data_IF_950510208453
#
_entry.id   IF_950510208453
#
_cell.length_a   1.000
_cell.length_b   1.000
_cell.length_c   1.000
_cell.angle_alpha   90.00
_cell.angle_beta   90.00
_cell.angle_gamma   90.00
#
_symmetry.space_group_name_H-M   'P 1'
#
loop_
_entity.id
_entity.type
_entity.pdbx_description
1 polymer ?
#
# COMPACT_ATOMS: atom_id res chain seq x y z
N UNK A 1 -20.86 16.16 8.15
CA UNK A 1 -20.70 17.96 8.75
C UNK A 1 -20.63 18.47 7.30
N UNK A 2 -21.08 19.90 6.76
CA UNK A 2 -20.64 20.31 5.60
C UNK A 2 -19.21 21.45 6.10
N UNK A 3 -18.26 21.21 5.33
CA UNK A 3 -17.07 22.37 5.96
C UNK A 3 -17.74 23.85 5.87
N UNK A 4 -17.31 24.59 7.01
CA UNK A 4 -17.42 25.55 7.50
C UNK A 4 -17.31 26.20 6.55
N UNK A 5 -16.37 26.47 5.66
CA UNK A 5 -16.01 27.06 4.59
C UNK A 5 -16.44 27.52 3.27
N UNK A 6 -16.90 28.25 2.39
CA UNK A 6 -17.44 28.22 1.47
C UNK A 6 -16.33 28.60 0.25
N UNK A 7 -15.55 30.11 0.72
CA UNK A 7 -14.97 30.25 -0.11
C UNK A 7 -13.27 30.30 -0.24
N UNK A 8 -12.71 30.10 -0.89
CA UNK A 8 -11.43 29.81 -1.00
C UNK A 8 -10.78 30.70 -2.00
N UNK A 9 -9.66 31.02 -1.45
CA UNK A 9 -8.55 32.40 -2.30
C UNK A 9 -7.89 31.70 -2.87
N UNK A 10 -7.47 32.74 -4.00
CA UNK A 10 -6.44 32.07 -4.88
C UNK A 10 -5.08 32.70 -4.13
N UNK A 11 -4.14 32.22 -4.08
CA UNK A 11 -2.32 32.55 -3.70
C UNK A 11 -1.37 31.94 -4.55
N UNK A 12 -0.07 32.47 -4.32
CA UNK A 12 0.84 31.80 -4.70
C UNK A 12 1.29 32.99 -5.61
N UNK A 13 2.30 32.73 -6.63
CA UNK A 13 2.29 33.79 -7.97
C UNK A 13 3.72 32.86 -8.37
N UNK A 14 3.95 33.45 -9.77
CA UNK A 14 4.62 33.13 -10.64
C UNK A 14 6.49 33.25 -10.13
N UNK A 15 7.14 32.05 -10.19
CA UNK A 15 9.10 32.32 -9.90
C UNK A 15 9.31 32.88 -11.46
N UNK A 16 10.50 33.89 -11.20
CA UNK A 16 10.85 34.86 -11.88
C UNK A 16 12.37 34.15 -12.17
N UNK A 17 12.93 34.16 -13.44
CA UNK A 17 14.11 33.89 -13.86
C UNK A 17 14.97 33.53 -12.55
N UNK A 18 14.52 34.44 -12.29
CA UNK A 18 16.52 35.04 -11.03
C UNK A 18 16.00 34.23 -10.29
N UNK A 19 15.01 33.56 -9.71
CA UNK A 19 14.42 32.82 -8.68
C UNK A 19 14.67 31.51 -9.30
N UNK A 20 14.22 30.85 -10.11
CA UNK A 20 15.01 29.54 -10.90
C UNK A 20 16.25 29.74 -10.94
N UNK A 21 16.86 30.41 -11.49
CA UNK A 21 18.71 30.78 -11.33
C UNK A 21 19.07 30.47 -10.68
N UNK A 22 18.41 31.28 -9.16
CA UNK A 22 19.68 31.09 -8.25
C UNK A 22 19.16 29.77 -6.98
N UNK A 23 17.95 28.91 -8.00
CA UNK A 23 17.66 27.67 -7.27
C UNK A 23 18.12 26.41 -8.01
N UNK A 24 18.99 26.78 -9.17
CA UNK A 24 19.17 25.49 -9.81
C UNK A 24 19.80 24.03 -9.17
N UNK A 25 21.33 24.55 -8.32
CA UNK A 25 21.89 23.51 -7.35
C UNK A 25 20.52 22.72 -6.85
N UNK A 26 19.85 23.32 -5.74
CA UNK A 26 18.56 22.73 -4.71
C UNK A 26 18.06 21.90 -6.07
N UNK A 27 17.59 22.30 -7.09
CA UNK A 27 16.77 21.54 -8.37
C UNK A 27 17.29 20.27 -8.76
N UNK A 28 18.82 20.27 -9.02
CA UNK A 28 19.25 19.25 -9.93
C UNK A 28 19.74 18.09 -8.80
N UNK A 29 20.19 18.84 -7.06
CA UNK A 29 20.06 17.84 -6.13
C UNK A 29 18.87 17.22 -5.52
N UNK A 30 17.27 17.27 -5.80
CA UNK A 30 16.37 17.10 -5.62
C UNK A 30 16.08 16.15 -6.82
N UNK A 31 16.40 16.49 -8.08
CA UNK A 31 16.28 15.31 -9.39
C UNK A 31 17.02 13.86 -9.21
N UNK A 32 18.01 14.19 -8.37
CA UNK A 32 19.19 13.57 -8.07
C UNK A 32 18.29 12.44 -7.04
N UNK A 33 17.76 12.72 -6.06
CA UNK A 33 17.07 12.10 -5.25
C UNK A 33 15.79 11.34 -5.90
N UNK A 34 15.32 12.24 -7.16
CA UNK A 34 14.02 11.75 -7.39
C UNK A 34 14.62 9.65 -8.60
N UNK A 35 15.66 10.12 -8.98
CA UNK A 35 16.60 9.80 -9.71
C UNK A 35 16.83 8.27 -8.83
N UNK A 36 17.44 8.21 -8.10
CA UNK A 36 17.41 7.09 -6.92
C UNK A 36 16.61 6.75 -6.37
N UNK A 37 15.68 7.33 -6.30
CA UNK A 37 14.15 6.72 -5.74
C UNK A 37 13.67 5.47 -6.87
N UNK A 38 13.18 6.42 -8.76
CA UNK A 38 13.39 5.42 -9.02
C UNK A 38 14.35 4.10 -9.69
N UNK A 39 15.51 4.24 -8.87
CA UNK A 39 16.37 3.28 -9.69
C UNK A 39 15.99 2.30 -8.51
N UNK A 40 16.07 2.60 -7.36
CA UNK A 40 15.45 1.83 -5.84
C UNK A 40 14.55 1.11 -6.15
N UNK A 41 13.45 1.53 -6.63
CA UNK A 41 11.71 1.03 -7.40
C UNK A 41 12.27 -0.23 -8.24
N UNK A 42 12.92 0.12 -9.23
CA UNK A 42 13.45 -0.98 -10.29
C UNK A 42 14.23 -1.97 -9.57
N UNK A 43 15.15 -1.89 -8.91
CA UNK A 43 16.15 -2.64 -7.57
C UNK A 43 14.94 -3.82 -7.41
N UNK A 44 13.61 -3.20 -7.11
CA UNK A 44 13.05 -3.44 -5.79
C UNK A 44 11.99 -4.99 -6.53
N UNK A 45 11.63 -4.38 -8.14
CA UNK A 45 10.97 -5.34 -9.58
C UNK A 45 11.91 -6.16 -9.60
N UNK A 46 13.44 -5.67 -9.92
CA UNK A 46 14.31 -6.89 -10.36
C UNK A 46 14.80 -7.94 -9.71
N UNK A 47 14.86 -7.92 -8.21
CA UNK A 47 14.95 -8.54 -6.63
C UNK A 47 14.34 -9.95 -6.92
N UNK A 48 15.41 -10.76 -6.34
CA UNK A 48 15.25 -12.48 -6.01
C UNK A 48 15.36 -13.21 -7.34
N UNK A 49 14.58 -14.18 -7.31
CA UNK A 49 14.86 -15.46 -8.40
C UNK A 49 14.40 -15.02 -9.75
N UNK A 50 15.34 -15.20 -10.79
CA UNK A 50 15.15 -14.90 -12.48
C UNK A 50 13.83 -15.05 -13.06
N UNK A 51 13.22 -14.67 -13.87
CA UNK A 51 12.09 -14.82 -14.43
C UNK A 51 11.77 -15.84 -15.41
N UNK A 52 12.62 -16.18 -15.62
CA UNK A 52 13.18 -17.11 -16.47
C UNK A 52 12.71 -18.73 -15.91
N UNK A 53 13.26 -19.30 -14.10
CA UNK A 53 12.65 -19.82 -13.69
C UNK A 53 11.41 -19.39 -13.60
N UNK A 54 10.05 -18.42 -13.37
CA UNK A 54 9.31 -18.84 -13.18
C UNK A 54 8.55 -19.15 -14.38
N UNK A 55 8.76 -18.76 -15.46
CA UNK A 55 8.48 -18.75 -16.92
C UNK A 55 8.98 -20.36 -17.38
N UNK A 56 9.78 -20.91 -16.92
CA UNK A 56 9.88 -22.74 -17.06
C UNK A 56 8.56 -23.58 -16.28
N UNK A 57 8.18 -22.69 -15.13
CA UNK A 57 7.57 -23.25 -14.41
C UNK A 57 6.14 -22.74 -14.84
N UNK A 58 5.71 -21.94 -15.94
CA UNK A 58 4.25 -21.71 -16.15
C UNK A 58 3.55 -20.64 -15.44
N UNK A 59 4.64 -20.23 -14.50
CA UNK A 59 4.20 -19.13 -13.25
C UNK A 59 4.39 -17.57 -13.77
N UNK A 60 4.18 -16.87 -14.04
CA UNK A 60 3.64 -15.50 -13.78
C UNK A 60 4.46 -14.83 -12.03
N UNK A 61 4.85 -13.61 -12.51
CA UNK A 61 5.48 -12.92 -10.89
C UNK A 61 4.55 -12.07 -10.98
N UNK A 62 4.55 -11.66 -9.56
CA UNK A 62 3.62 -10.71 -8.89
C UNK A 62 3.46 -9.31 -9.55
N UNK A 63 4.65 -8.79 -10.17
CA UNK A 63 3.90 -7.31 -11.00
C UNK A 63 3.62 -7.40 -12.36
N UNK A 64 3.94 -9.08 -13.10
CA UNK A 64 2.97 -9.60 -13.80
C UNK A 64 1.47 -9.70 -13.94
N UNK A 65 0.90 -10.45 -12.42
CA UNK A 65 -0.53 -10.55 -12.31
C UNK A 65 -1.01 -9.42 -12.01
N UNK A 66 -0.25 -8.35 -11.20
CA UNK A 66 -0.73 -6.79 -10.95
C UNK A 66 -0.97 -5.99 -12.15
N UNK A 67 -0.36 -5.93 -12.87
CA UNK A 67 -0.60 -5.41 -14.08
C UNK A 67 -1.53 -5.75 -14.96
N UNK A 68 -1.56 -7.28 -15.13
CA UNK A 68 -2.61 -7.78 -15.69
C UNK A 68 -4.03 -7.59 -15.07
N UNK A 69 -4.11 -7.54 -13.53
CA UNK A 69 -5.03 -7.51 -13.03
C UNK A 69 -5.69 -6.20 -13.15
N UNK A 70 -5.19 -5.13 -12.39
CA UNK A 70 -5.52 -3.93 -12.67
C UNK A 70 -5.72 -3.05 -14.29
N UNK A 71 -6.37 -1.76 -14.25
CA UNK A 71 -6.71 -0.74 -15.22
C UNK A 71 -5.34 -0.20 -15.24
N UNK A 72 -4.76 -0.03 -16.57
CA UNK A 72 -4.22 0.76 -16.73
C UNK A 72 -3.77 2.01 -16.20
N UNK A 73 -2.24 2.70 -15.74
CA UNK A 73 -2.15 3.75 -15.20
C UNK A 73 -2.83 4.36 -13.56
N UNK A 74 -3.36 3.20 -13.15
CA UNK A 74 -4.11 3.35 -12.26
C UNK A 74 -3.57 2.64 -11.16
N UNK A 75 -2.55 2.19 -11.09
CA UNK A 75 -1.69 1.73 -9.84
C UNK A 75 -0.35 2.83 -8.63
N UNK A 76 -1.30 2.64 -7.21
CA UNK A 76 -0.81 3.48 -6.90
C UNK A 76 -0.10 2.38 -5.52
N UNK A 77 1.30 2.39 -5.79
CA UNK A 77 2.22 1.72 -5.04
C UNK A 77 2.33 2.44 -3.46
N UNK A 78 2.28 1.49 -2.47
CA UNK A 78 1.92 2.20 -1.09
C UNK A 78 3.43 1.81 -0.25
N UNK A 79 4.00 0.49 -0.55
CA UNK A 79 5.35 0.10 0.64
C UNK A 79 5.87 -0.45 -0.67
N UNK A 80 6.82 0.19 -1.36
CA UNK A 80 7.30 -0.87 -2.81
C UNK A 80 8.96 -0.99 -1.87
N UNK A 81 8.91 0.43 -1.22
CA UNK A 81 10.44 0.21 -0.45
C UNK A 81 10.90 -0.04 0.91
N UNK A 82 9.45 -0.89 1.17
CA UNK A 82 9.36 -1.16 2.46
C UNK A 82 9.98 -2.85 2.85
N UNK A 83 11.00 -2.14 3.73
CA UNK A 83 12.53 -3.19 3.85
C UNK A 83 12.80 -3.11 5.29
N UNK A 84 11.75 -3.83 6.28
CA UNK A 84 12.05 -3.29 7.74
C UNK A 84 13.15 -4.11 8.27
N UNK A 85 13.35 -5.13 7.66
CA UNK A 85 15.00 -6.38 8.44
C UNK A 85 16.42 -5.78 7.55
N UNK A 86 16.22 -5.06 7.02
CA UNK A 86 17.45 -4.87 5.45
C UNK A 86 17.49 -5.67 4.86
N UNK A 87 16.93 -6.88 4.76
CA UNK A 87 17.11 -7.80 4.39
C UNK A 87 18.43 -8.16 3.11
N UNK A 88 18.48 -8.86 2.92
CA UNK A 88 19.56 -9.17 1.61
C UNK A 88 18.74 -9.07 0.06
N UNK A 89 17.57 -9.52 0.06
CA UNK A 89 17.27 -9.63 -1.08
C UNK A 89 16.76 -7.73 -1.45
N UNK A 90 16.40 -7.00 -0.65
CA UNK A 90 16.28 -5.58 -0.75
C UNK A 90 15.05 -4.92 -0.26
N UNK A 91 13.80 -5.94 -0.23
CA UNK A 91 12.77 -5.99 0.02
C UNK A 91 11.68 -7.34 0.44
N UNK A 92 10.22 -6.98 1.08
CA UNK A 92 9.57 -7.93 1.41
C UNK A 92 9.04 -8.73 0.28
N UNK A 93 8.37 -9.69 0.90
CA UNK A 93 7.55 -10.87 0.44
C UNK A 93 6.06 -10.27 -0.29
N UNK A 94 6.15 -9.10 -0.04
CA UNK A 94 4.59 -8.62 -0.29
C UNK A 94 4.59 -7.49 -1.09
N UNK A 95 3.61 -7.34 -2.29
CA UNK A 95 3.54 -5.96 -2.87
C UNK A 95 2.19 -5.29 -2.85
N UNK A 96 2.33 -4.36 -2.31
CA UNK A 96 0.70 -3.61 -1.99
C UNK A 96 0.29 -2.18 -2.46
N UNK A 97 -0.85 -1.87 -2.80
CA UNK A 97 -1.49 -0.78 -3.03
C UNK A 97 -2.69 -0.65 -3.25
N UNK A 98 -3.09 0.73 -4.12
CA UNK A 98 -4.54 0.84 -4.66
C UNK A 98 -4.58 1.03 -6.11
N UNK A 99 -5.58 0.33 -6.46
CA UNK A 99 -5.47 0.30 -8.24
C UNK A 99 -7.13 0.36 -8.83
N UNK A 100 -7.55 0.28 -9.96
CA UNK A 100 -8.66 0.52 -10.56
C UNK A 100 -8.51 -0.83 -11.10
N UNK A 101 -9.67 -1.81 -10.49
CA UNK A 101 -10.07 -2.86 -11.55
C UNK A 101 -11.75 -3.12 -12.31
N UNK A 102 -12.15 -2.87 -13.62
CA UNK A 102 -12.59 -2.46 -14.47
C UNK A 102 -13.40 -1.46 -13.86
N UNK A 103 -12.46 -0.35 -13.45
CA UNK A 103 -12.95 1.23 -13.07
C UNK A 103 -13.30 1.50 -11.35
N UNK A 104 -13.18 0.27 -10.78
CA UNK A 104 -13.69 0.44 -9.60
C UNK A 104 -12.08 0.28 -8.41
N UNK A 105 -12.41 0.66 -7.84
CA UNK A 105 -11.17 1.31 -6.91
C UNK A 105 -10.96 -0.12 -5.83
N UNK A 106 -10.08 -0.54 -5.98
CA UNK A 106 -9.55 -2.06 -4.72
C UNK A 106 -8.42 -1.51 -4.51
N UNK A 107 -8.11 -2.45 -3.00
CA UNK A 107 -6.91 -2.56 -2.23
C UNK A 107 -6.36 -4.30 -3.01
N UNK A 108 -5.33 -4.05 -3.71
CA UNK A 108 -4.49 -5.44 -4.14
C UNK A 108 -3.07 -5.01 -3.37
N UNK A 109 -2.82 -6.64 -2.82
CA UNK A 109 -1.87 -7.18 -1.99
C UNK A 109 -1.32 -8.68 -2.87
N UNK A 110 -0.05 -8.90 -3.59
CA UNK A 110 0.55 -9.86 -3.89
C UNK A 110 1.23 -10.35 -3.56
N UNK A 111 1.87 -11.27 -3.22
CA UNK A 111 2.95 -12.23 -2.86
C UNK A 111 3.60 -12.33 -3.93
N UNK A 112 5.16 -11.52 -3.43
CA UNK A 112 6.32 -11.57 -4.36
C UNK A 112 6.71 -12.99 -4.66
N UNK A 113 6.32 -13.89 -5.21
CA UNK A 113 6.80 -15.49 -5.60
C UNK A 113 8.42 -14.90 -5.78
N UNK A 114 9.12 -14.15 -6.24
CA UNK A 114 10.32 -13.98 -6.82
C UNK A 114 11.25 -14.07 -5.67
N UNK A 115 11.28 -13.29 -4.27
CA UNK A 115 11.39 -12.65 -2.92
C UNK A 115 11.13 -14.82 -2.05
N UNK A 116 11.69 -15.00 -1.85
CA UNK A 116 11.70 -16.37 -1.18
C UNK A 116 10.40 -16.39 -1.11
N UNK A 117 9.85 -16.87 -2.51
CA UNK A 117 8.78 -17.73 -2.94
C UNK A 117 7.35 -16.83 -1.65
N UNK A 118 7.40 -15.47 -1.67
CA UNK A 118 6.86 -15.11 -0.91
C UNK A 118 6.33 -15.11 0.33
N UNK A 119 7.15 -15.39 1.36
CA UNK A 119 6.98 -15.77 2.44
C UNK A 119 7.01 -14.74 3.16
N UNK A 120 6.96 -14.81 4.27
CA UNK A 120 6.69 -13.57 5.34
C UNK A 120 7.52 -13.57 6.11
N UNK A 121 8.27 -12.54 6.67
CA UNK A 121 9.31 -12.19 7.60
C UNK A 121 8.95 -11.27 8.35
N UNK A 122 9.67 -11.01 9.68
CA UNK A 122 9.64 -10.33 11.06
C UNK A 122 9.25 -8.64 10.15
N UNK A 123 7.98 -7.62 10.44
CA UNK A 123 7.63 -6.90 10.27
C UNK A 123 6.94 -6.36 9.19
N UNK A 124 7.16 -7.16 8.30
CA UNK A 124 6.02 -7.18 6.93
C UNK A 124 4.55 -6.84 7.54
N UNK A 125 4.13 -7.56 8.32
CA UNK A 125 2.71 -7.41 8.85
C UNK A 125 2.07 -5.87 8.92
N UNK A 126 3.29 -4.64 8.97
CA UNK A 126 2.82 -3.61 9.38
C UNK A 126 2.10 -2.70 8.17
N UNK A 127 2.76 -3.10 6.54
CA UNK A 127 2.68 -2.51 5.66
C UNK A 127 1.10 -3.05 5.26
N UNK A 128 0.89 -4.59 5.85
CA UNK A 128 -0.27 -5.21 5.38
C UNK A 128 -1.44 -4.36 5.93
N UNK A 129 -1.22 -4.34 7.17
CA UNK A 129 -2.09 -3.84 8.10
C UNK A 129 -2.75 -2.57 8.07
N UNK A 130 -1.52 -1.49 7.30
CA UNK A 130 -2.15 -0.35 6.85
C UNK A 130 -2.86 -0.26 5.16
N UNK A 131 -2.58 -0.80 4.47
CA UNK A 131 -3.00 -1.25 3.69
C UNK A 131 -4.76 -1.46 3.47
N UNK A 132 -4.77 -2.89 4.74
CA UNK A 132 -6.30 -2.96 4.99
C UNK A 132 -7.04 -2.75 5.45
N UNK A 133 -6.23 -1.11 6.45
CA UNK A 133 -6.90 -0.60 6.99
C UNK A 133 -7.89 0.56 5.95
N UNK A 134 -7.11 0.83 4.73
CA UNK A 134 -7.77 1.40 3.29
C UNK A 134 -8.89 0.95 3.15
N UNK A 135 -8.75 -0.50 2.67
CA UNK A 135 -10.03 -1.29 2.70
C UNK A 135 -11.07 -0.66 3.47
N UNK A 136 -10.91 -1.43 4.96
CA UNK A 136 -11.59 -0.47 5.87
C UNK A 136 -12.77 0.50 5.84
N UNK A 137 -11.61 1.46 5.94
CA UNK A 137 -11.99 3.14 5.89
C UNK A 137 -13.00 3.61 4.89
N UNK A 138 -12.27 3.04 3.80
CA UNK A 138 -12.83 3.70 2.11
C UNK A 138 -13.75 2.69 1.86
N UNK A 139 -14.27 1.38 2.26
CA UNK A 139 -15.39 0.64 2.45
C UNK A 139 -14.99 -0.20 0.70
N UNK A 140 -13.77 -0.33 0.10
CA UNK A 140 -13.65 -0.69 -1.35
C UNK A 140 -13.05 -2.14 -1.02
N UNK A 141 -13.04 -3.29 -1.95
CA UNK A 141 -13.26 -4.18 -2.38
C UNK A 141 -10.89 -4.32 -1.70
N UNK A 142 -10.90 -5.72 -1.01
CA UNK A 142 -9.65 -6.27 -0.81
C UNK A 142 -9.45 -7.60 -1.75
N UNK A 143 -8.25 -7.42 -2.81
CA UNK A 143 -7.78 -8.06 -3.64
C UNK A 143 -7.13 -9.10 -3.20
N UNK A 144 -6.78 -10.26 -2.82
CA UNK A 144 -5.55 -11.06 -2.81
C UNK A 144 -5.05 -12.07 -4.42
N UNK A 145 -3.81 -11.93 -4.28
CA UNK A 145 -3.16 -12.46 -5.20
C UNK A 145 -1.78 -13.41 -4.07
N UNK A 146 -2.57 -14.40 -4.18
CA UNK A 146 -2.17 -15.49 -2.90
C UNK A 146 -0.62 -16.29 -3.46
N UNK A 147 0.12 -16.46 -3.02
CA UNK A 147 1.65 -17.44 -3.55
C UNK A 147 2.61 -16.68 -2.54
N UNK A 148 2.18 -17.27 -1.52
CA UNK A 148 2.98 -17.59 0.08
C UNK A 148 3.34 -18.58 0.68
N UNK A 149 4.77 -18.81 0.45
CA UNK A 149 5.18 -20.10 1.17
C UNK A 149 5.07 -20.58 2.48
N UNK A 150 4.48 -19.59 2.92
CA UNK A 150 4.66 -19.85 4.38
C UNK A 150 5.26 -18.29 5.34
N UNK A 151 5.87 -19.00 6.55
CA UNK A 151 6.72 -17.83 7.31
C UNK A 151 8.00 -18.32 7.34
N UNK A 152 9.19 -17.54 7.15
CA UNK A 152 10.55 -17.62 7.53
C UNK A 152 10.20 -18.28 9.18
N UNK A 153 11.07 -19.47 8.72
CA UNK A 153 10.71 -20.48 10.14
C UNK A 153 11.94 -19.65 10.72
N UNK A 154 12.98 -19.27 10.71
CA UNK A 154 13.75 -18.79 11.65
C UNK A 154 13.05 -17.38 12.49
N UNK A 155 12.07 -16.76 12.23
CA UNK A 155 11.62 -15.63 12.56
C UNK A 155 10.35 -15.82 12.51
N UNK A 156 9.51 -16.97 12.99
CA UNK A 156 7.93 -17.40 13.07
C UNK A 156 7.71 -16.75 14.91
N UNK A 157 8.56 -16.34 15.18
CA UNK A 157 8.19 -16.09 17.01
C UNK A 157 8.00 -14.30 16.61
N UNK A 158 8.78 -13.85 15.74
CA UNK A 158 8.60 -12.45 15.75
C UNK A 158 7.27 -11.71 14.04
N UNK A 159 7.19 -12.70 13.80
CA UNK A 159 5.76 -12.48 12.31
C UNK A 159 4.88 -12.55 13.14
N UNK A 160 4.38 -13.12 14.07
CA UNK A 160 2.78 -13.40 14.53
C UNK A 160 3.01 -12.40 15.55
N UNK A 161 3.92 -12.57 16.15
CA UNK A 161 3.39 -12.18 17.95
C UNK A 161 3.14 -10.50 17.94
N UNK A 162 2.35 -10.32 19.13
CA UNK A 162 1.56 -9.15 19.05
C UNK A 162 0.77 -8.26 18.34
N UNK A 163 0.00 -6.99 18.50
CA UNK A 163 -1.12 -6.63 17.46
C UNK A 163 -1.35 -6.24 16.44
N UNK A 164 0.53 -5.93 15.49
CA UNK A 164 1.33 -5.30 14.52
C UNK A 164 1.72 -6.52 13.47
N UNK A 165 1.48 -7.87 14.47
CA UNK A 165 2.29 -9.12 13.85
C UNK A 165 0.93 -9.62 12.84
N UNK A 166 1.56 -10.96 11.70
CA UNK A 166 0.67 -11.35 10.48
C UNK A 166 -0.78 -12.11 11.26
N UNK A 167 -0.51 -12.03 12.54
CA UNK A 167 -1.95 -12.72 13.16
C UNK A 167 -2.77 -11.91 13.19
N UNK A 168 -2.54 -10.25 13.68
CA UNK A 168 -3.50 -9.45 12.75
C UNK A 168 -3.98 -9.05 11.60
N UNK A 169 -3.43 -9.44 10.67
CA UNK A 169 -4.14 -9.69 9.49
C UNK A 169 -5.27 -10.31 9.22
N UNK A 170 -5.45 -11.37 9.78
CA UNK A 170 -6.71 -12.59 10.25
C UNK A 170 -7.69 -12.31 10.79
N UNK A 171 -7.08 -11.02 11.84
CA UNK A 171 -8.88 -10.62 12.30
C UNK A 171 -8.70 -9.16 11.76
N UNK A 172 -8.16 -8.82 10.98
CA UNK A 172 -8.43 -7.60 9.87
C UNK A 172 -9.65 -8.18 8.88
N UNK A 173 -9.57 -9.29 8.70
CA UNK A 173 -10.46 -10.38 7.62
C UNK A 173 -11.70 -10.20 8.18
N UNK A 174 -11.91 -10.66 9.44
CA UNK A 174 -13.23 -10.52 10.25
C UNK A 174 -13.73 -9.51 9.65
N UNK A 175 -13.12 -8.34 10.59
CA UNK A 175 -13.43 -6.88 10.94
C UNK A 175 -14.19 -6.68 9.31
N UNK A 176 -13.31 -6.59 8.32
CA UNK A 176 -13.72 -6.45 6.78
C UNK A 176 -15.38 -7.16 6.19
N UNK A 177 -15.50 -8.46 6.61
CA UNK A 177 -16.28 -9.51 6.41
C UNK A 177 -17.57 -8.89 7.66
N UNK A 178 -17.40 -8.47 8.80
CA UNK A 178 -18.34 -7.45 9.70
C UNK A 178 -18.79 -6.46 8.71
N UNK A 179 -17.93 -5.40 8.17
CA UNK A 179 -18.39 -4.36 7.70
C UNK A 179 -18.98 -4.59 6.46
N UNK A 180 -18.96 -5.75 5.62
CA UNK A 180 -19.20 -6.28 4.60
C UNK A 180 -18.54 -5.64 3.35
N UNK A 181 -17.53 -5.58 3.24
CA UNK A 181 -15.99 -5.46 2.56
C UNK A 181 -15.68 -6.39 1.93
N UNK A 182 -15.94 -6.44 0.50
CA UNK A 182 -15.83 -7.70 -0.03
C UNK A 182 -13.90 -8.55 0.23
N UNK A 183 -13.72 -9.67 0.39
CA UNK A 183 -12.44 -10.12 0.17
C UNK A 183 -12.39 -11.38 -0.75
N UNK A 184 -11.66 -10.47 -1.78
CA UNK A 184 -11.43 -11.72 -3.12
C UNK A 184 -10.23 -12.18 -3.30
N UNK A 185 -9.96 -13.13 -3.62
CA UNK A 185 -8.29 -13.98 -3.74
C UNK A 185 -8.44 -15.27 -4.61
N UNK A 186 -7.10 -14.93 -4.97
CA UNK A 186 -6.64 -15.79 -6.30
C UNK A 186 -5.68 -16.41 -5.87
N UNK A 187 -5.72 -17.36 -5.67
CA UNK A 187 -4.68 -18.65 -5.06
C UNK A 187 -3.55 -19.65 -6.31
N UNK A 188 -2.65 -19.30 -6.14
CA UNK A 188 -1.38 -19.70 -6.81
C UNK A 188 -0.53 -20.14 -6.04
N UNK A 189 -0.10 -21.67 -6.59
CA UNK A 189 1.37 -22.57 -6.49
C UNK A 189 0.94 -22.88 -4.92
N UNK A 190 1.68 -23.09 -4.32
CA UNK A 190 1.64 -23.61 -2.88
C UNK A 190 1.81 -22.61 -1.31
N UNK A 191 0.85 -22.83 -0.99
CA UNK A 191 0.64 -22.05 0.53
C UNK A 191 0.49 -22.66 1.62
N UNK A 192 1.50 -22.88 2.24
CA UNK A 192 1.28 -24.19 3.68
C UNK A 192 1.04 -23.41 4.79
N UNK A 193 0.70 -23.42 5.76
CA UNK A 193 0.41 -22.32 7.21
C UNK A 193 0.12 -21.42 7.13
N UNK A 194 0.54 -20.40 7.64
CA UNK A 194 0.00 -18.94 7.43
C UNK A 194 -0.07 -18.44 5.83
N UNK A 195 0.85 -18.84 5.18
CA UNK A 195 0.59 -18.34 3.67
C UNK A 195 -0.28 -18.68 2.82
N UNK A 196 -1.34 -20.16 3.65
CA UNK A 196 -2.48 -19.88 3.01
C UNK A 196 -3.59 -19.24 4.05
N UNK A 197 -3.05 -19.15 4.98
CA UNK A 197 -4.51 -18.67 5.91
C UNK A 197 -5.14 -17.01 5.73
N UNK A 198 -4.45 -16.59 4.26
CA UNK A 198 -5.32 -15.88 3.73
C UNK A 198 -5.92 -16.16 2.78
N UNK A 199 -6.22 -17.17 2.58
CA UNK A 199 -7.33 -17.85 2.01
C UNK A 199 -8.37 -18.36 2.15
N UNK A 200 -8.18 -18.24 3.76
CA UNK A 200 -8.67 -19.07 4.81
C UNK A 200 -10.92 -18.75 5.08
N UNK A 201 -10.26 -17.16 4.92
CA UNK A 201 -11.85 -15.94 5.27
C UNK A 201 -11.67 -15.26 4.64
N UNK A 202 -11.53 -15.09 2.80
CA UNK A 202 -11.98 -14.50 2.12
C UNK A 202 -13.47 -14.96 1.57
N UNK A 203 -14.25 -13.54 1.00
CA UNK A 203 -15.76 -14.01 0.89
C UNK A 203 -15.81 -15.27 -0.64
N UNK A 204 -14.68 -14.41 -1.39
CA UNK A 204 -14.17 -15.41 -2.57
C UNK A 204 -13.22 -15.95 -2.80
N UNK A 205 -13.04 -17.27 -3.35
CA UNK A 205 -11.81 -17.90 -2.86
C UNK A 205 -11.67 -18.71 -4.41
N UNK A 206 -10.90 -18.28 -5.37
CA UNK A 206 -10.36 -18.48 -6.52
C UNK A 206 -9.14 -19.51 -6.56
N UNK A 207 -8.73 -20.36 -7.69
CA UNK A 207 -7.39 -20.98 -7.56
C UNK A 207 -7.11 -21.32 -8.85
N UNK A 208 -5.68 -21.50 -9.21
CA UNK A 208 -5.25 -22.30 -9.93
C UNK A 208 -5.11 -23.45 -10.28
N UNK A 209 -5.08 -24.37 -10.99
CA UNK A 209 -5.40 -25.66 -11.51
C UNK A 209 -4.34 -26.38 -10.16
N UNK A 210 -2.95 -25.86 -10.00
CA UNK A 210 -1.80 -26.49 -9.40
C UNK A 210 -1.73 -25.91 -7.88
N UNK A 211 -2.50 -24.70 -7.79
CA UNK A 211 -2.96 -24.26 -6.26
C UNK A 211 -3.02 -25.53 -4.91
N UNK A 212 -2.08 -24.91 -4.20
CA UNK A 212 -2.53 -25.79 -2.53
C UNK A 212 -2.23 -25.13 -1.62
N UNK A 213 -3.46 -25.29 -0.82
CA UNK A 213 -3.55 -24.48 0.47
C UNK A 213 -3.91 -25.82 2.10
N UNK A 214 -2.68 -25.97 2.14
CA UNK A 214 -2.39 -26.61 3.83
C UNK A 214 -1.88 -26.07 4.90
N UNK A 215 -2.39 -26.53 6.08
CA UNK A 215 -2.17 -26.31 7.50
C UNK A 215 -0.61 -26.16 7.65
N UNK A 216 0.14 -27.55 6.81
CA UNK A 216 1.15 -28.01 6.97
C UNK A 216 2.04 -28.00 5.88
N UNK A 217 3.57 -27.63 5.56
CA UNK A 217 4.35 -27.51 4.31
C UNK A 217 4.62 -29.34 4.55
N UNK A 218 4.92 -29.95 2.77
CA UNK A 218 5.35 -31.02 2.93
C UNK A 218 6.41 -31.36 3.99
N UNK A 219 7.71 -30.99 4.51
CA UNK A 219 8.40 -31.09 5.48
C UNK A 219 7.98 -31.57 6.81
N UNK A 220 6.86 -30.78 7.07
CA UNK A 220 6.11 -30.86 8.21
C UNK A 220 5.29 -31.79 8.32
N UNK A 221 4.51 -32.21 7.37
CA UNK A 221 3.23 -33.64 7.41
C UNK A 221 4.34 -34.66 7.28
N UNK A 222 5.56 -34.71 6.28
CA UNK A 222 6.58 -35.56 6.46
C UNK A 222 7.05 -36.00 7.86
N UNK A 223 7.49 -35.02 8.82
CA UNK A 223 7.55 -34.99 10.13
C UNK A 223 6.88 -35.27 10.85
N UNK A 224 5.32 -36.13 10.57
CA UNK A 224 4.20 -36.82 10.88
C UNK A 224 4.35 -38.04 10.89
N UNK A 225 5.42 -38.37 9.29
CA UNK A 225 5.48 -40.03 8.99
C UNK A 225 6.16 -41.15 10.38
N UNK A 226 5.74 -42.37 10.03
CA UNK A 226 5.95 -42.78 11.35
C UNK A 226 7.63 -43.37 11.32
N UNK A 227 8.21 -42.70 10.77
CA UNK A 227 10.14 -42.32 10.84
C UNK A 227 10.22 -40.98 11.43
N UNK A 228 9.32 -39.78 11.70
CA UNK A 228 9.06 -38.74 12.33
C UNK A 228 10.25 -38.03 11.58
N UNK A 229 10.58 -38.36 10.42
CA UNK A 229 11.42 -37.18 9.32
C UNK A 229 10.62 -35.97 9.22
N UNK A 230 11.38 -34.72 8.96
CA UNK A 230 11.17 -33.42 8.65
C UNK A 230 12.05 -32.67 7.44
N UNK A 231 12.35 -34.12 6.59
CA UNK A 231 12.81 -33.76 5.35
C UNK A 231 12.15 -34.34 4.38
N UNK A 232 12.65 -34.24 2.98
CA UNK A 232 11.74 -34.56 1.62
C UNK A 232 11.51 -35.83 1.62
N UNK A 233 12.37 -36.83 2.69
CA UNK A 233 12.47 -38.71 2.89
C UNK A 233 11.19 -38.77 3.48
N UNK A 234 10.78 -37.91 4.68
CA UNK A 234 9.47 -38.60 5.49
C UNK A 234 8.15 -37.68 4.48
N UNK A 235 8.49 -36.91 3.85
CA UNK A 235 7.58 -36.55 3.04
C UNK A 235 6.86 -37.31 1.45
N UNK A 236 7.94 -38.00 1.34
CA UNK A 236 7.84 -38.85 0.16
C UNK A 236 7.12 -40.35 1.14
N UNK A 237 7.80 -40.87 2.23
CA UNK A 237 7.35 -41.93 2.68
C UNK A 237 5.70 -42.08 2.67
N UNK A 238 5.25 -40.40 3.32
CA UNK A 238 3.88 -39.97 3.87
C UNK A 238 3.06 -40.27 2.11
N UNK A 239 3.56 -39.56 1.41
CA UNK A 239 2.85 -39.94 0.04
C UNK A 239 3.04 -41.31 -0.33
N UNK A 240 3.85 -41.90 -0.33
CA UNK A 240 4.22 -43.52 -0.65
C UNK A 240 3.12 -44.12 0.06
N UNK A 241 2.92 -44.17 1.12
CA UNK A 241 1.49 -44.69 2.46
C UNK A 241 0.46 -44.43 1.72
N UNK A 242 -0.01 -43.26 1.16
CA UNK A 242 -1.12 -42.66 1.07
C UNK A 242 -1.48 -42.87 -0.75
N UNK A 243 -0.83 -43.68 -1.13
CA UNK A 243 -1.12 -43.68 -2.93
C UNK A 243 -1.63 -45.03 -3.07
N UNK A 244 -1.77 -46.11 -1.83
CA UNK A 244 -2.40 -46.97 -2.19
C UNK A 244 -4.12 -47.16 -1.89
N UNK A 245 -4.31 -45.52 -1.66
CA UNK A 245 -5.51 -45.05 -0.95
C UNK A 245 -6.08 -43.55 -2.50
N UNK A 246 -5.46 -44.27 -3.32
CA UNK A 246 -5.62 -42.99 -4.07
C UNK A 246 -6.03 -41.30 -3.67
N UNK A 247 -5.01 -41.52 -2.77
CA UNK A 247 -5.21 -39.85 -1.95
C UNK A 247 -4.70 -38.94 -2.76
N UNK A 248 -5.10 -37.86 -3.01
CA UNK A 248 -5.00 -36.60 -3.98
C UNK A 248 -3.75 -35.66 -2.72
N UNK A 249 -2.79 -35.19 -3.04
CA UNK A 249 -2.16 -34.65 -2.00
C UNK A 249 -3.49 -33.77 -1.33
N UNK A 250 -2.83 -33.71 0.79
CA UNK A 250 -3.55 -32.66 1.62
C UNK A 250 -3.30 -31.33 0.56
N UNK A 251 -4.34 -30.31 0.84
CA UNK A 251 -4.94 -29.16 0.66
C UNK A 251 -4.74 -28.68 -1.18
N UNK A 252 -4.79 -29.97 -1.88
CA UNK A 252 -4.94 -29.70 -3.51
C UNK A 252 -6.12 -29.24 -3.59
N UNK A 253 -6.36 -28.61 -5.03
CA UNK A 253 -7.21 -28.56 -5.73
C UNK A 253 -7.96 -29.01 -5.56
N UNK A 254 -8.15 -30.64 -6.00
CA UNK A 254 -9.41 -32.14 -6.05
C UNK A 254 -10.24 -31.78 -5.05
N UNK A 255 -9.04 -31.82 -3.38
CA UNK A 255 -9.89 -31.75 -2.31
C UNK A 255 -10.56 -30.42 -1.82
N UNK A 256 -9.81 -29.30 -1.95
CA UNK A 256 -10.68 -28.21 -1.74
C UNK A 256 -11.74 -27.55 -2.96
N UNK A 257 -12.10 -27.94 -3.90
CA UNK A 257 -13.01 -27.84 -4.94
C UNK A 257 -13.94 -28.95 -4.80
N UNK A 258 -13.60 -30.40 -4.72
CA UNK A 258 -14.56 -31.63 -5.08
C UNK A 258 -15.43 -31.77 -3.20
N UNK A 259 -14.18 -31.31 -2.25
CA UNK A 259 -14.52 -32.35 -0.73
C UNK A 259 -14.85 -31.10 0.00
N UNK A 260 -14.14 -30.15 0.06
CA UNK A 260 -14.57 -29.01 1.06
C UNK A 260 -15.33 -27.97 0.87
N UNK A 261 -15.46 -28.00 -0.42
CA UNK A 261 -15.85 -26.54 -1.13
C UNK A 261 -15.62 -25.41 -0.77
N UNK A 262 -14.08 -25.10 -0.48
CA UNK A 262 -13.45 -23.97 -0.20
C UNK A 262 -12.82 -23.12 -1.60
N UNK A 263 -12.33 -23.99 -2.74
CA UNK A 263 -12.06 -23.19 -3.95
C UNK A 263 -13.73 -22.50 -4.64
N UNK A 264 -13.86 -21.72 -5.10
CA UNK A 264 -15.66 -21.81 -5.59
C UNK A 264 -15.55 -21.76 -7.43
N UNK A 265 -14.18 -21.42 -7.80
CA UNK A 265 -14.03 -21.28 -8.79
C UNK A 265 -12.73 -21.92 -9.45
N UNK A 266 -11.89 -23.10 -10.16
CA UNK A 266 -10.63 -23.32 -10.63
C UNK A 266 -10.64 -23.03 -11.83
N UNK A 267 -9.18 -22.54 -12.34
CA UNK A 267 -8.77 -22.52 -13.75
C UNK A 267 -7.81 -23.06 -14.33
N UNK A 268 -7.12 -23.17 -15.34
CA UNK A 268 -6.17 -24.12 -15.93
C UNK A 268 -4.99 -22.99 -16.37
N UNK A 269 -5.18 -21.87 -16.32
CA UNK A 269 -4.21 -20.83 -16.33
C UNK A 269 -4.51 -19.83 -15.60
N UNK A 270 -3.14 -18.66 -15.20
CA UNK A 270 -3.11 -17.56 -13.85
C UNK A 270 -4.16 -16.97 -14.72
N UNK A 271 -4.19 -16.01 -15.74
CA UNK A 271 -4.85 -15.58 -16.39
C UNK A 271 -6.35 -15.69 -16.40
N UNK A 272 -6.60 -16.87 -16.26
CA UNK A 272 -8.09 -17.44 -15.93
C UNK A 272 -8.31 -16.95 -14.48
N UNK A 273 -7.68 -17.09 -13.52
CA UNK A 273 -7.52 -16.66 -12.35
C UNK A 273 -8.22 -15.04 -11.92
N UNK A 274 -7.10 -14.26 -12.83
CA UNK A 274 -6.71 -12.66 -12.87
C UNK A 274 -8.35 -11.96 -13.78
N UNK A 275 -8.93 -12.67 -14.59
CA UNK A 275 -9.92 -12.52 -15.30
C UNK A 275 -10.93 -12.66 -14.69
N UNK A 276 -10.99 -13.86 -13.66
CA UNK A 276 -12.04 -14.21 -12.81
C UNK A 276 -12.55 -13.62 -11.35
N UNK A 277 -10.79 -12.72 -10.78
CA UNK A 277 -10.57 -11.96 -9.96
C UNK A 277 -11.43 -10.49 -10.18
N UNK A 278 -11.16 -10.02 -11.68
CA UNK A 278 -12.31 -8.76 -12.44
C UNK A 278 -13.23 -9.10 -12.22
N UNK A 279 -13.88 -10.00 -12.63
CA UNK A 279 -15.30 -10.26 -12.64
C UNK A 279 -15.99 -10.32 -11.15
N UNK A 280 -15.06 -11.04 -10.18
CA UNK A 280 -16.02 -10.88 -9.30
C UNK A 280 -15.75 -9.21 -8.33
N UNK A 281 -14.54 -8.25 -8.89
CA UNK A 281 -14.45 -7.21 -8.05
C UNK A 281 -15.61 -6.59 -9.18
N UNK A 282 -16.06 -7.07 -10.32
CA UNK A 282 -16.97 -5.68 -11.04
C UNK A 282 -18.70 -5.96 -10.71
N UNK A 283 -18.78 -7.49 -9.92
CA UNK A 283 -20.21 -7.82 -9.21
C UNK A 283 -20.43 -7.10 -7.72
N UNK A 284 -18.95 -6.79 -7.17
CA UNK A 284 -19.01 -5.69 -5.57
C UNK A 284 -20.10 -4.45 -6.01
N UNK A 285 -20.78 -4.20 -5.40
CA UNK A 285 -21.20 -2.90 -4.72
C UNK A 285 -20.76 -1.76 -5.36
N UNK A 286 -20.82 -0.82 -6.48
CA UNK A 286 -20.21 0.19 -7.02
C UNK A 286 -19.65 1.05 -5.41
N UNK A 287 -18.44 0.91 -5.36
CA UNK A 287 -18.56 2.39 -4.50
C UNK A 287 -18.37 3.77 -5.46
N UNK A 288 -19.15 4.75 -4.80
CA UNK A 288 -18.61 6.30 -5.36
C UNK A 288 -17.47 6.82 -4.88
N UNK A 289 -17.28 6.59 -6.49
CA UNK A 289 -16.14 7.55 -7.05
C UNK A 289 -15.30 8.87 -6.30
N UNK A 290 -16.64 9.98 -6.33
CA UNK A 290 -17.08 11.01 -5.88
C UNK A 290 -17.56 10.90 -4.49
N UNK A 291 -17.66 9.78 -3.67
CA UNK A 291 -17.80 10.12 -1.94
C UNK A 291 -17.17 11.12 -1.25
N UNK A 292 -15.61 11.15 -1.77
CA UNK A 292 -15.21 12.52 -0.93
C UNK A 292 -14.86 13.81 -1.93
N UNK A 293 -15.35 13.64 -3.19
CA UNK A 293 -15.34 14.98 -4.37
C UNK A 293 -16.37 15.95 -3.95
N UNK A 294 -15.74 16.91 -3.82
CA UNK A 294 -16.60 17.86 -3.63
C UNK A 294 -16.69 18.55 -4.36
N UNK A 295 -15.88 18.72 -5.56
CA UNK A 295 -15.84 19.34 -7.17
C UNK A 295 -15.01 18.79 -7.97
N UNK A 296 -15.20 18.97 -8.90
CA UNK A 296 -14.43 18.76 -10.38
C UNK A 296 -12.94 19.35 -9.68
N UNK A 297 -12.30 18.23 -10.44
CA UNK A 297 -11.00 18.61 -10.24
C UNK A 297 -10.46 19.89 -10.98
N UNK A 298 -9.48 20.32 -10.53
CA UNK A 298 -9.02 21.27 -11.29
C UNK A 298 -7.34 21.61 -11.09
N UNK A 299 -6.59 21.53 -12.24
CA UNK A 299 -5.10 21.80 -12.08
C UNK A 299 -4.68 23.06 -11.58
N UNK A 300 -3.54 23.05 -10.67
CA UNK A 300 -2.85 24.53 -10.00
C UNK A 300 -2.71 25.15 -11.17
N UNK A 301 -2.83 26.44 -10.61
CA UNK A 301 -1.76 27.51 -11.66
C UNK A 301 -0.64 28.00 -12.03
N UNK A 302 -0.29 27.24 -11.35
CA UNK A 302 1.18 27.11 -11.47
C UNK A 302 2.01 25.65 -11.81
N UNK A 303 3.00 25.84 -12.49
CA UNK A 303 3.43 24.81 -12.69
C UNK A 303 4.05 24.08 -11.76
N UNK A 304 3.86 22.41 -11.29
CA UNK A 304 4.22 22.09 -10.35
C UNK A 304 6.03 21.33 -10.34
N UNK A 305 6.51 21.44 -11.23
CA UNK A 305 7.99 21.28 -11.46
C UNK A 305 8.75 22.16 -10.91
N UNK A 306 8.27 23.48 -10.14
CA UNK A 306 8.49 24.96 -9.87
C UNK A 306 8.65 24.34 -8.62
N UNK A 307 8.30 23.19 -7.97
CA UNK A 307 8.71 23.04 -6.40
C UNK A 307 10.26 22.43 -6.26
N UNK A 308 11.00 21.87 -7.34
CA UNK A 308 12.14 21.61 -7.25
C UNK A 308 13.03 22.87 -7.15
N UNK A 309 12.34 24.28 -7.31
CA UNK A 309 13.06 25.52 -7.47
C UNK A 309 12.75 26.28 -5.80
N UNK A 310 11.80 25.83 -5.60
CA UNK A 310 11.26 26.34 -3.89
C UNK A 310 11.87 25.31 -3.33
N UNK A 311 11.67 24.38 -2.81
CA UNK A 311 12.38 23.68 -1.85
C UNK A 311 13.47 23.51 -1.82
N UNK A 312 14.48 24.06 -0.72
CA UNK A 312 15.82 23.82 -0.54
C UNK A 312 16.27 22.48 -0.12
N UNK A 313 16.94 21.94 -1.15
CA UNK A 313 18.49 20.25 -0.08
C UNK A 313 18.71 20.83 0.75
N UNK A 314 19.10 22.10 0.71
CA UNK A 314 20.21 22.27 2.13
C UNK A 314 18.99 22.72 3.11
N UNK A 315 19.21 22.13 4.15
CA UNK A 315 18.18 22.12 5.22
C UNK A 315 18.71 23.28 6.30
N UNK A 316 19.89 24.16 6.38
CA UNK A 316 19.95 25.19 6.21
C UNK A 316 19.15 26.62 5.70
N UNK A 317 18.63 26.39 4.45
CA UNK A 317 17.93 27.76 3.74
C UNK A 317 16.18 27.32 4.60
N UNK A 318 15.36 28.35 4.37
CA UNK A 318 14.23 27.94 4.51
C UNK A 318 13.38 28.59 2.72
N UNK A 319 12.64 28.31 2.94
CA UNK A 319 11.26 27.79 1.64
C UNK A 319 10.05 28.52 1.82
N UNK A 320 9.53 28.87 1.11
CA UNK A 320 8.00 29.18 1.02
C UNK A 320 7.15 28.38 1.32
N UNK A 321 6.56 27.65 2.53
CA UNK A 321 5.50 26.57 2.31
C UNK A 321 4.43 26.96 1.54
N UNK A 322 3.65 28.42 1.42
CA UNK A 322 2.79 28.81 0.64
C UNK A 322 3.02 28.68 -0.95
N UNK A 323 3.82 28.84 -1.48
CA UNK A 323 4.37 28.81 -2.34
C UNK A 323 4.32 27.31 -3.18
N UNK A 324 4.99 26.88 -1.94
CA UNK A 324 5.13 24.96 -2.36
C UNK A 324 3.68 24.79 -2.84
N UNK A 325 2.40 24.96 -1.76
CA UNK A 325 1.27 24.51 -1.74
C UNK A 325 0.38 24.97 -2.71
N UNK A 326 0.32 26.74 -3.23
CA UNK A 326 0.10 26.75 -4.96
C UNK A 326 0.11 26.07 -6.12
N UNK A 327 0.99 25.40 -5.93
CA UNK A 327 1.49 23.89 -7.03
C UNK A 327 1.26 22.75 -6.57
N UNK A 328 0.40 22.55 -5.52
CA UNK A 328 -0.62 21.38 -4.81
C UNK A 328 -1.76 21.18 -5.19
N UNK A 329 -2.21 22.48 -4.93
CA UNK A 329 -3.70 22.68 -4.30
C UNK A 329 -4.71 23.20 -5.94
N UNK A 330 -5.43 22.87 -5.94
CA UNK A 330 -6.54 22.67 -6.93
C UNK A 330 -6.65 24.48 -7.16
N UNK A 331 -6.61 25.02 -8.51
CA UNK A 331 -6.77 26.05 -8.59
C UNK A 331 -5.88 27.36 -8.22
N UNK A 332 -4.99 26.90 -7.14
CA UNK A 332 -4.52 27.22 -6.56
C UNK A 332 -5.30 27.70 -5.69
N UNK A 333 -5.99 27.32 -5.32
CA UNK A 333 -6.93 27.62 -3.93
C UNK A 333 -6.88 27.17 -2.88
N UNK A 334 -6.82 28.17 -1.63
CA UNK A 334 -7.22 27.65 -0.14
C UNK A 334 -8.35 28.96 0.64
N UNK A 335 -8.41 28.34 1.88
CA UNK A 335 -8.95 28.90 2.98
C UNK A 335 -8.41 28.40 4.29
N UNK A 336 -7.35 29.40 4.26
CA UNK A 336 -6.72 29.43 6.00
C UNK A 336 -7.22 30.02 7.15
N UNK A 337 -7.53 28.70 8.16
CA UNK A 337 -7.65 28.93 9.70
C UNK A 337 -6.95 29.60 10.53
N UNK A 338 -7.49 31.17 11.01
CA UNK A 338 -6.48 31.95 11.98
C UNK A 338 -5.37 32.46 11.19
N UNK A 339 -4.98 32.86 10.17
CA UNK A 339 -3.68 32.80 9.28
C UNK A 339 -2.75 34.00 10.66
N UNK A 340 -3.52 34.77 10.85
CA UNK A 340 -2.90 35.86 11.92
C UNK A 340 -2.63 35.29 13.20
N UNK A 341 -2.66 34.51 13.74
CA UNK A 341 -2.74 33.41 14.99
C UNK A 341 -2.01 32.53 14.96
N UNK A 342 -0.45 32.12 15.60
CA UNK A 342 0.15 31.19 15.19
C UNK A 342 1.00 31.04 14.02
N UNK A 343 1.43 32.17 13.21
CA UNK A 343 1.54 31.79 11.51
C UNK A 343 2.52 30.87 11.05
N UNK A 344 3.48 30.65 12.07
CA UNK A 344 4.71 29.55 11.64
C UNK A 344 3.56 28.42 11.62
N UNK A 345 2.54 27.78 11.70
CA UNK A 345 1.94 26.78 11.53
C UNK A 345 0.76 27.39 10.50
N UNK A 346 0.63 26.84 9.42
CA UNK A 346 -0.63 27.08 8.22
C UNK A 346 -0.97 25.71 8.57
N UNK A 347 -2.84 25.88 9.27
CA UNK A 347 -4.07 25.46 8.93
C UNK A 347 -4.93 25.82 7.83
N UNK A 348 -5.53 24.90 6.99
CA UNK A 348 -6.63 25.37 6.42
C UNK A 348 -7.22 24.53 5.43
N UNK A 349 -8.40 25.12 4.79
CA UNK A 349 -9.09 23.76 3.95
C UNK A 349 -8.44 24.09 2.36
N UNK A 350 -8.35 23.19 1.47
CA UNK A 350 -7.81 23.26 0.12
C UNK A 350 -8.68 22.12 -0.73
N UNK A 351 -8.55 22.12 -2.08
CA UNK A 351 -8.96 20.68 -2.55
C UNK A 351 -7.86 20.02 -3.52
N UNK A 352 -7.45 19.00 -3.38
CA UNK A 352 -6.32 18.01 -4.02
C UNK A 352 -7.50 17.19 -5.34
N UNK A 353 -7.32 17.52 -6.47
CA UNK A 353 -8.16 16.51 -7.47
C UNK A 353 -10.27 16.43 -6.85
N UNK A 354 -10.15 17.52 -6.29
CA UNK A 354 -11.39 18.00 -6.18
C UNK A 354 -12.06 17.36 -4.98
N UNK A 355 -11.17 16.77 -4.46
CA UNK A 355 -11.11 16.37 -2.89
C UNK A 355 -11.20 17.16 -1.80
N UNK A 356 -11.48 17.23 -1.06
CA UNK A 356 -11.57 18.70 0.16
C UNK A 356 -10.70 18.14 1.12
N UNK A 357 -9.30 18.66 1.52
CA UNK A 357 -8.97 18.08 2.88
C UNK A 357 -8.62 19.49 3.67
N UNK A 358 -8.17 18.81 4.76
CA UNK A 358 -7.84 19.56 5.56
C UNK A 358 -6.16 18.98 5.40
N UNK A 359 -5.11 20.58 5.31
CA UNK A 359 -4.33 20.70 5.56
C UNK A 359 -3.06 21.24 7.09
N UNK A 360 -2.37 20.67 7.80
CA UNK A 360 -1.42 21.31 8.25
C UNK A 360 -0.08 21.05 8.27
N UNK A 361 0.50 22.60 8.13
CA UNK A 361 1.78 22.87 7.78
C UNK A 361 2.88 23.58 8.40
N UNK A 362 4.22 23.76 8.63
CA UNK A 362 5.14 24.35 9.46
C UNK A 362 5.77 25.56 8.48
N UNK A 363 5.16 26.80 8.65
CA UNK A 363 6.00 27.75 8.12
C UNK A 363 7.59 27.69 8.43
N UNK A 364 8.62 28.25 7.16
CA UNK A 364 9.89 27.97 7.49
C UNK A 364 10.01 29.90 7.33
N UNK A 365 11.55 30.46 7.82
CA UNK A 365 11.61 32.26 7.35
C UNK A 365 11.25 32.82 8.78
N UNK A 366 11.37 33.96 8.49
CA UNK A 366 10.97 35.26 9.30
C UNK A 366 9.53 35.69 8.88
N UNK A 367 8.53 35.22 10.05
CA UNK A 367 7.33 35.57 9.74
C UNK A 367 6.83 36.66 10.51
N UNK A 368 6.12 37.98 9.87
CA UNK A 368 5.63 38.94 10.16
C UNK A 368 4.28 38.65 11.40
N UNK A 369 4.36 39.51 12.37
CA UNK A 369 2.83 39.76 13.06
C UNK A 369 1.84 41.12 12.55
N UNK A 370 0.56 40.14 12.60
CA UNK A 370 -0.26 41.95 12.25
C UNK A 370 0.28 42.60 12.58
N UNK A 371 0.26 42.80 14.37
CA UNK A 371 0.66 43.98 15.30
C UNK A 371 2.09 43.35 16.10
N UNK A 372 2.78 43.33 15.42
CA UNK A 372 4.73 43.65 15.71
C UNK A 372 4.52 43.50 17.38
N UNK A 373 4.14 45.01 17.93
CA UNK A 373 4.75 45.45 19.11
C UNK A 373 3.43 44.56 20.57
N UNK A 374 2.43 43.48 20.07
CA UNK A 374 2.00 42.83 20.54
C UNK A 374 2.00 41.26 20.45
N UNK A 375 3.13 40.92 19.43
CA UNK A 375 3.37 39.77 19.29
C UNK A 375 4.25 38.82 20.07
N UNK A 376 3.57 37.58 21.02
CA UNK A 376 4.28 36.81 21.77
C UNK A 376 5.14 36.05 21.68
N UNK A 377 5.89 35.88 20.53
CA UNK A 377 6.90 35.01 19.97
C UNK A 377 7.69 36.16 19.01
N UNK A 378 8.75 35.61 18.78
CA UNK A 378 9.78 36.44 18.06
C UNK A 378 9.58 36.32 15.95
N UNK A 379 8.82 35.29 15.41
CA UNK A 379 7.90 35.41 14.66
C UNK A 379 9.08 34.51 14.09
N UNK A 380 9.31 33.47 14.58
CA UNK A 380 10.23 32.13 13.53
C UNK A 380 9.90 31.58 12.90
N UNK A 381 9.75 31.14 12.01
CA UNK A 381 9.56 29.62 11.50
C UNK A 381 10.39 28.48 11.66
N UNK A 382 9.72 27.17 11.33
CA UNK A 382 10.63 25.87 11.60
C UNK A 382 10.32 25.96 13.03
N UNK A 383 9.16 26.78 13.93
CA UNK A 383 9.50 26.09 14.89
C UNK A 383 7.53 26.08 15.25
N UNK A 384 7.44 25.38 16.49
CA UNK A 384 6.15 25.57 16.75
C UNK A 384 6.08 26.44 18.73
N UNK A 385 5.72 27.60 18.42
CA UNK A 385 4.86 28.29 19.36
C UNK A 385 3.28 27.47 20.24
N UNK A 386 3.42 28.47 21.10
CA UNK A 386 2.12 27.97 21.77
C UNK A 386 0.90 28.12 21.47
N UNK A 387 0.81 29.54 20.33
CA UNK A 387 -0.19 29.61 19.69
C UNK A 387 -0.42 28.59 18.48
N UNK A 388 0.72 28.21 17.99
CA UNK A 388 0.18 27.11 16.85
C UNK A 388 -0.10 26.29 17.29
N UNK A 389 0.11 25.49 17.93
CA UNK A 389 -0.13 24.61 19.09
C UNK A 389 -1.70 24.60 19.09
N UNK A 390 -1.81 25.62 19.76
CA UNK A 390 -3.49 25.59 20.35
C UNK A 390 -4.50 26.06 18.61
N UNK A 391 -3.71 26.19 17.56
CA UNK A 391 -4.16 26.72 16.26
C UNK A 391 -4.58 25.49 15.54
N UNK A 392 -3.53 24.49 16.11
CA UNK A 392 -3.60 22.91 15.31
C UNK A 392 -4.82 22.27 16.13
N UNK A 393 -4.57 22.38 17.25
CA UNK A 393 -5.63 21.46 18.33
C UNK A 393 -6.76 21.90 17.82
N UNK A 394 -7.54 23.60 17.77
CA UNK A 394 -8.64 23.69 17.21
C UNK A 394 -9.22 23.13 16.34
N UNK A 395 -7.98 23.50 15.25
CA UNK A 395 -8.47 23.08 13.62
C UNK A 395 -8.93 21.30 13.39
N UNK A 396 -8.05 20.69 14.13
CA UNK A 396 -8.18 18.80 13.97
C UNK A 396 -9.77 18.74 14.45
N UNK A 397 -10.40 19.78 15.67
CA UNK A 397 -11.07 19.55 16.29
C UNK A 397 -12.53 19.56 15.70
N UNK A 398 -12.26 20.85 14.39
CA UNK A 398 -13.45 20.99 13.66
C UNK A 398 -13.69 20.00 12.45
#
# INVERSE_FOLDING_TARGET
>A
MRPYFEKMTPFGKTLTDKQKEGAVESSDEIKRVEQQVGEAVEAVKNAGMPEEILKKRGQLNVWERIEYLIDPGTWCPLHTLYNPQFNEEGTTGVIDGLARINGKWAVVIGFNNKVMAGAWIAGQADNQLRVTDMAKRLHIPLVWVVNCSGVKLTEQQEVYANRRGNGATFFRHAELEKLGVPIIAGIYGTNPAGGGYQGISPTILLAHKDANIAVGGGGIVGGMSPKGSFDEDGAEQLIEATRHFKQVPPGSVPIHYNETGFFKEVYETEEGVLDALKKYVDMTPAYDPNFFRVAEPKEPKFPGEDINHIVAFNQKRSYSLDEMLARVFDNSEHMEFRPDYGPEVYTGLAKINGLLIGFIGNRQGFLGAKYPEYAPYPGIGGKLYRQGLIKMNEFVTL
#
